data_IF_636886928869
#
_entry.id   IF_636886928869
#
_cell.length_a   1.000
_cell.length_b   1.000
_cell.length_c   1.000
_cell.angle_alpha   90.00
_cell.angle_beta   90.00
_cell.angle_gamma   90.00
#
_symmetry.space_group_name_H-M   'P 1'
#
loop_
_entity.id
_entity.type
_entity.pdbx_description
1 polymer ?
#
# COMPACT_ATOMS: atom_id res chain seq x y z
N UNK A 1 -25.74 1.13 0.41
CA UNK A 1 -25.13 2.17 0.95
C UNK A 1 -23.51 2.00 0.62
N UNK A 2 -23.12 2.96 -0.03
CA UNK A 2 -21.55 3.08 -0.17
C UNK A 2 -21.17 3.67 0.93
N UNK A 3 -19.58 3.02 1.26
CA UNK A 3 -18.78 4.00 2.77
C UNK A 3 -18.60 5.43 2.38
N UNK A 4 -18.92 6.08 1.05
CA UNK A 4 -18.81 7.70 0.92
C UNK A 4 -20.66 8.19 1.73
N UNK A 5 -21.64 7.46 1.21
CA UNK A 5 -23.09 7.95 1.25
C UNK A 5 -22.92 7.79 2.79
N UNK A 6 -22.03 6.98 3.89
CA UNK A 6 -22.29 6.91 5.63
C UNK A 6 -21.84 8.52 6.12
N UNK A 7 -20.80 9.20 5.34
CA UNK A 7 -20.04 10.09 5.87
C UNK A 7 -20.65 11.12 4.84
N UNK A 8 -21.39 11.36 3.64
CA UNK A 8 -22.37 12.32 3.39
C UNK A 8 -23.27 12.55 4.11
N UNK A 9 -24.03 11.44 5.08
CA UNK A 9 -25.03 11.45 5.76
C UNK A 9 -25.00 11.55 6.98
N UNK A 10 -23.60 12.17 7.65
CA UNK A 10 -23.41 12.33 9.20
C UNK A 10 -23.44 13.71 9.20
N UNK A 11 -23.63 14.07 10.30
CA UNK A 11 -24.82 15.35 10.74
C UNK A 11 -22.67 15.89 11.53
N UNK A 12 -22.70 17.29 11.34
CA UNK A 12 -22.00 17.72 12.06
C UNK A 12 -22.45 18.17 13.59
N UNK A 13 -21.48 17.69 14.71
CA UNK A 13 -21.94 18.51 15.79
C UNK A 13 -21.21 19.35 15.76
N UNK A 14 -21.58 20.41 16.42
CA UNK A 14 -20.04 21.38 16.89
C UNK A 14 -20.00 21.30 18.18
N UNK A 15 -20.13 20.88 19.28
CA UNK A 15 -19.63 20.83 20.70
C UNK A 15 -19.32 19.55 20.24
N UNK A 16 -19.19 18.65 19.45
CA UNK A 16 -18.51 17.10 19.74
C UNK A 16 -17.80 16.95 18.37
N UNK A 17 -17.20 17.50 17.27
CA UNK A 17 -16.79 17.20 16.26
C UNK A 17 -16.35 15.95 15.76
N UNK A 18 -16.87 15.22 14.81
CA UNK A 18 -16.25 14.12 14.34
C UNK A 18 -14.88 14.19 13.49
N UNK A 19 -13.85 13.66 13.86
CA UNK A 19 -12.86 13.73 13.27
C UNK A 19 -12.44 12.98 11.93
N UNK A 20 -13.30 12.04 11.92
CA UNK A 20 -13.33 11.30 10.79
C UNK A 20 -13.95 11.90 9.56
N UNK A 21 -15.21 12.69 9.87
CA UNK A 21 -15.81 13.38 8.93
C UNK A 21 -15.05 14.75 8.76
N UNK A 22 -14.12 15.53 9.73
CA UNK A 22 -12.90 16.28 9.15
C UNK A 22 -11.98 16.08 8.18
N UNK A 23 -11.92 14.73 8.24
CA UNK A 23 -10.59 13.85 6.97
C UNK A 23 -11.64 13.83 6.18
N UNK A 24 -12.69 13.49 5.93
CA UNK A 24 -13.32 12.80 4.69
C UNK A 24 -13.94 13.97 3.95
N UNK A 25 -13.83 15.49 4.51
CA UNK A 25 -14.54 16.64 3.98
C UNK A 25 -13.42 17.45 3.06
N UNK A 26 -12.06 16.74 4.10
CA UNK A 26 -11.05 17.65 3.24
C UNK A 26 -10.37 17.22 1.97
N UNK A 27 -10.66 18.13 1.14
CA UNK A 27 -10.00 17.76 0.33
C UNK A 27 -8.58 18.32 -0.84
N UNK A 28 -8.00 18.64 0.98
CA UNK A 28 -6.49 19.34 0.09
C UNK A 28 -5.49 18.17 -0.12
N UNK A 29 -5.63 16.88 0.23
CA UNK A 29 -5.08 15.53 -0.16
C UNK A 29 -5.95 14.90 -1.07
N UNK A 30 -5.10 14.73 -2.42
CA UNK A 30 -5.63 13.55 -3.62
C UNK A 30 -5.96 12.07 -3.01
N UNK A 31 -7.26 12.21 -2.91
CA UNK A 31 -7.78 10.49 -2.94
C UNK A 31 -8.76 10.46 -3.17
N UNK A 32 -9.27 8.87 -3.85
CA UNK A 32 -10.29 8.06 -4.46
C UNK A 32 -11.48 7.92 -3.12
N UNK A 33 -12.46 9.00 -3.26
CA UNK A 33 -13.26 9.01 -2.61
C UNK A 33 -14.03 7.71 -1.65
N UNK A 34 -14.37 6.71 -2.59
CA UNK A 34 -15.07 5.59 -1.51
C UNK A 34 -13.77 4.89 -1.03
N UNK A 35 -12.49 4.94 -1.38
CA UNK A 35 -11.22 4.20 -0.80
C UNK A 35 -10.89 5.02 0.69
N UNK A 36 -11.06 6.55 -0.02
CA UNK A 36 -10.90 7.28 1.48
C UNK A 36 -12.36 6.62 2.80
N UNK A 37 -13.16 6.99 2.08
CA UNK A 37 -14.63 6.40 3.10
C UNK A 37 -14.50 5.01 3.82
N UNK A 38 -13.83 4.41 2.67
CA UNK A 38 -13.31 2.55 3.31
C UNK A 38 -12.33 3.07 4.25
N UNK A 39 -11.67 3.07 4.51
CA UNK A 39 -10.15 3.70 5.75
C UNK A 39 -11.02 4.51 6.59
N UNK A 40 -11.16 5.50 6.32
CA UNK A 40 -11.47 6.17 7.74
C UNK A 40 -13.00 5.91 8.23
N UNK A 41 -13.47 4.73 7.68
CA UNK A 41 -14.55 3.88 8.36
C UNK A 41 -14.11 2.83 8.99
N UNK A 42 -12.98 2.21 8.30
CA UNK A 42 -12.00 1.08 9.18
C UNK A 42 -11.51 1.75 10.02
N UNK A 43 -10.62 3.47 10.23
CA UNK A 43 -10.37 3.62 11.27
C UNK A 43 -11.19 3.44 12.41
N UNK A 44 -12.48 3.71 12.11
CA UNK A 44 -13.41 4.21 13.64
C UNK A 44 -13.58 3.27 14.01
N UNK A 45 -12.99 1.76 13.78
CA UNK A 45 -13.53 0.35 14.30
C UNK A 45 -13.40 0.59 15.75
N UNK A 46 -13.96 -0.75 16.34
CA UNK A 46 -14.09 -1.08 18.04
C UNK A 46 -12.52 -1.83 17.66
N UNK A 47 -12.65 -2.58 16.46
CA UNK A 47 -10.68 -3.46 16.62
C UNK A 47 -9.92 -2.49 16.88
N UNK A 48 -10.05 -0.99 16.45
CA UNK A 48 -8.84 -0.13 16.51
C UNK A 48 -9.05 0.50 17.98
N UNK A 49 -9.88 0.64 18.35
CA UNK A 49 -10.02 1.41 19.65
C UNK A 49 -9.98 0.43 20.64
N UNK A 50 -9.89 -0.80 21.01
CA UNK A 50 -9.76 -1.77 21.80
C UNK A 50 -9.26 -3.30 22.06
N UNK A 51 -9.33 -3.06 20.77
CA UNK A 51 -7.73 -4.52 20.32
C UNK A 51 -6.72 -4.18 19.99
N UNK A 52 -6.67 -3.30 19.29
CA UNK A 52 -5.23 -2.96 19.05
C UNK A 52 -4.07 -2.65 19.92
N UNK A 53 -3.94 -1.56 20.84
CA UNK A 53 -3.99 -1.39 22.22
C UNK A 53 -3.31 -2.62 23.13
N UNK A 54 -3.48 -3.54 22.75
CA UNK A 54 -3.29 -4.55 23.51
C UNK A 54 -2.58 -5.55 23.01
N UNK A 55 -2.86 -6.04 21.59
CA UNK A 55 -2.59 -6.61 20.34
C UNK A 55 -0.87 -5.77 19.87
N UNK A 56 -0.83 -4.43 19.85
CA UNK A 56 0.23 -3.94 19.41
C UNK A 56 1.98 -4.29 20.20
N UNK A 57 1.83 -4.28 21.39
CA UNK A 57 2.67 -4.74 22.50
C UNK A 57 3.22 -6.17 22.37
N UNK A 58 2.32 -6.91 22.40
CA UNK A 58 2.25 -8.46 22.21
C UNK A 58 3.22 -8.92 20.85
N UNK A 59 2.38 -7.99 19.84
CA UNK A 59 3.16 -8.21 18.06
C UNK A 59 4.48 -8.28 18.30
N UNK A 60 5.07 -6.75 18.84
CA UNK A 60 6.32 -6.19 18.68
C UNK A 60 6.81 -7.19 19.71
N UNK A 61 6.57 -7.76 20.78
CA UNK A 61 7.35 -8.79 21.77
C UNK A 61 7.53 -9.70 21.17
N UNK A 62 6.44 -9.96 20.25
CA UNK A 62 6.72 -11.57 19.79
C UNK A 62 7.68 -11.14 18.78
N UNK A 63 7.82 -10.28 17.97
CA UNK A 63 8.98 -10.02 16.96
C UNK A 63 10.54 -9.64 17.36
N UNK A 64 10.62 -9.18 18.44
CA UNK A 64 11.68 -9.38 19.25
C UNK A 64 12.11 -10.83 19.28
N UNK A 65 11.27 -12.15 19.77
CA UNK A 65 11.24 -13.03 20.45
C UNK A 65 12.18 -13.87 19.27
N UNK A 66 11.48 -13.60 18.21
CA UNK A 66 11.39 -14.23 17.10
C UNK A 66 12.16 -14.16 16.41
N UNK A 67 13.53 -12.83 16.78
CA UNK A 67 14.68 -12.10 16.17
C UNK A 67 15.46 -12.75 16.70
N UNK A 68 15.18 -13.02 18.21
CA UNK A 68 16.12 -14.11 19.30
C UNK A 68 16.49 -15.17 18.86
N UNK A 69 15.27 -15.87 18.72
CA UNK A 69 14.84 -17.13 17.83
C UNK A 69 16.28 -17.64 16.67
N UNK A 70 16.14 -16.84 15.68
CA UNK A 70 16.47 -17.26 14.39
C UNK A 70 17.55 -16.37 14.16
N UNK A 71 18.58 -16.20 15.38
CA UNK A 71 19.62 -15.86 15.21
C UNK A 71 20.64 -17.26 16.09
N UNK A 72 19.68 -18.25 16.54
CA UNK A 72 20.10 -19.26 17.01
C UNK A 72 19.78 -20.13 15.95
N UNK A 73 18.53 -20.31 15.19
CA UNK A 73 18.33 -21.09 14.09
C UNK A 73 17.04 -20.39 13.03
N UNK A 74 18.35 -19.86 12.27
CA UNK A 74 17.89 -18.70 11.17
C UNK A 74 17.31 -19.13 9.97
N UNK A 75 16.85 -20.43 9.57
CA UNK A 75 16.42 -21.12 8.38
C UNK A 75 15.23 -22.02 8.77
N UNK A 76 15.09 -21.62 10.78
CA UNK A 76 13.89 -23.19 10.89
C UNK A 76 12.25 -22.42 10.26
N UNK A 77 11.50 -22.93 9.93
CA UNK A 77 10.15 -22.89 9.92
C UNK A 77 10.08 -21.96 8.68
N UNK A 78 11.08 -21.56 7.76
CA UNK A 78 10.47 -20.76 7.11
C UNK A 78 10.13 -21.59 5.70
N UNK A 79 8.84 -20.92 5.29
CA UNK A 79 7.73 -21.44 4.21
C UNK A 79 6.47 -20.68 3.82
N UNK A 80 6.99 -19.55 2.77
CA UNK A 80 6.44 -18.93 1.74
C UNK A 80 4.99 -19.35 1.38
N UNK A 81 4.76 -20.82 0.91
CA UNK A 81 3.25 -21.70 0.84
C UNK A 81 2.75 -20.84 1.84
N UNK A 82 3.06 -21.71 3.36
CA UNK A 82 2.26 -21.53 4.45
C UNK A 82 1.96 -20.43 4.79
N UNK A 83 3.07 -19.92 4.64
CA UNK A 83 2.66 -18.31 5.07
C UNK A 83 1.82 -17.54 4.40
N UNK A 84 0.91 -17.74 2.92
CA UNK A 84 -0.07 -17.02 2.44
C UNK A 84 -0.97 -17.89 2.43
N UNK A 85 -0.90 -18.95 2.73
CA UNK A 85 -2.55 -20.07 3.29
C UNK A 85 -2.92 -19.22 4.19
N UNK A 86 -2.22 -19.46 5.79
CA UNK A 86 -1.93 -18.41 6.65
C UNK A 86 -3.19 -16.75 6.28
N UNK A 87 -2.38 -16.05 5.82
CA UNK A 87 -2.74 -15.11 5.27
C UNK A 87 -4.12 -15.01 4.94
N UNK A 88 -4.22 -15.80 3.32
CA UNK A 88 -5.48 -15.67 3.21
C UNK A 88 -6.54 -16.40 3.89
N UNK A 89 -6.44 -17.58 4.50
CA UNK A 89 -7.42 -17.61 5.57
C UNK A 89 -7.71 -16.43 6.54
N UNK A 90 -7.00 -16.15 6.98
CA UNK A 90 -6.55 -14.76 8.04
C UNK A 90 -7.81 -13.73 7.51
N UNK A 91 -7.61 -13.30 6.89
CA UNK A 91 -8.23 -11.78 5.24
C UNK A 91 -9.58 -12.81 5.02
N UNK A 92 -9.15 -13.79 4.57
CA UNK A 92 -10.97 -14.22 4.29
C UNK A 92 -11.97 -14.67 5.79
N UNK A 93 -11.22 -14.63 6.91
CA UNK A 93 -12.34 -14.99 8.10
C UNK A 93 -12.17 -13.87 9.01
N UNK A 94 -10.82 -13.02 9.36
CA UNK A 94 -10.87 -11.93 10.90
C UNK A 94 -11.12 -10.26 9.71
N UNK A 95 -10.60 -10.62 8.93
CA UNK A 95 -10.50 -9.00 8.26
C UNK A 95 -11.42 -8.39 7.85
N UNK A 96 -11.47 -6.90 7.91
CA UNK A 96 -13.03 -6.21 7.74
C UNK A 96 -13.06 -6.53 5.90
N UNK A 97 -14.71 -6.41 5.74
CA UNK A 97 -14.47 -6.28 3.81
C UNK A 97 -13.96 -4.86 3.88
N UNK A 98 -13.53 -3.71 3.92
CA UNK A 98 -13.31 -2.43 4.07
C UNK A 98 -11.43 -2.40 4.08
N UNK A 99 -11.12 -3.15 4.94
CA UNK A 99 -9.81 -4.05 5.04
C UNK A 99 -9.20 -4.58 4.22
N UNK A 100 -9.73 -5.39 3.85
CA UNK A 100 -9.31 -6.44 2.66
C UNK A 100 -9.48 -5.60 1.00
N UNK A 101 -10.34 -4.64 0.86
CA UNK A 101 -10.69 -3.74 -0.28
C UNK A 101 -9.19 -3.00 -0.43
N UNK A 102 -9.09 -2.10 1.21
CA UNK A 102 -7.54 -1.26 0.87
C UNK A 102 -6.42 -1.94 0.76
N UNK A 103 -6.22 -3.42 0.92
CA UNK A 103 -5.43 -4.34 0.99
C UNK A 103 -5.11 -4.81 -0.92
N UNK A 104 -6.39 -5.00 -1.42
CA UNK A 104 -6.14 -5.74 -2.67
C UNK A 104 -6.10 -4.12 -3.87
N UNK A 105 -6.47 -3.55 -3.35
CA UNK A 105 -6.62 -2.18 -4.65
C UNK A 105 -5.33 -1.59 -4.67
N UNK A 106 -4.45 -1.71 -2.89
CA UNK A 106 -2.88 -0.94 -2.89
C UNK A 106 -2.34 -1.43 -4.02
N UNK A 107 -2.12 -3.22 -4.10
CA UNK A 107 -1.21 -3.65 -5.52
C UNK A 107 -1.53 -3.72 -6.58
N UNK A 108 -3.29 -3.67 -7.04
CA UNK A 108 -3.72 -2.99 -8.28
C UNK A 108 -3.35 -1.20 -8.68
N UNK A 109 -3.21 -0.27 -7.54
CA UNK A 109 -2.82 0.87 -8.06
C UNK A 109 -1.50 1.40 -7.95
N UNK A 110 -0.71 0.32 -7.43
CA UNK A 110 1.11 0.15 -6.87
C UNK A 110 1.75 -0.25 -8.41
N UNK A 111 0.84 -1.36 -8.88
CA UNK A 111 1.14 -1.77 -10.12
C UNK A 111 1.07 -0.55 -11.36
N UNK A 112 0.05 0.14 -11.39
CA UNK A 112 -0.26 1.01 -12.78
C UNK A 112 0.52 2.30 -12.20
N UNK A 113 0.85 3.14 -11.18
CA UNK A 113 2.08 3.63 -10.80
C UNK A 113 3.35 3.25 -11.34
N UNK A 114 3.40 2.24 -11.30
CA UNK A 114 5.20 1.61 -11.61
C UNK A 114 4.99 1.63 -13.22
N UNK A 115 3.84 1.63 -13.35
CA UNK A 115 3.70 1.25 -15.35
C UNK A 115 3.64 2.78 -15.61
N UNK A 116 2.83 3.63 -15.12
CA UNK A 116 2.62 4.71 -15.61
C UNK A 116 4.46 5.22 -15.41
N UNK A 117 5.42 5.20 -14.31
CA UNK A 117 6.39 5.79 -14.17
C UNK A 117 7.07 5.32 -15.56
N UNK A 118 7.27 3.52 -15.92
CA UNK A 118 7.79 3.19 -16.91
C UNK A 118 7.79 4.05 -18.49
N UNK A 119 6.21 4.09 -18.67
CA UNK A 119 5.35 4.43 -19.64
C UNK A 119 5.93 6.09 -20.30
N UNK A 120 6.77 6.62 -19.21
CA UNK A 120 6.63 8.52 -19.19
C UNK A 120 8.09 8.25 -19.52
N UNK A 121 9.01 7.41 -18.88
CA UNK A 121 10.60 7.52 -19.38
C UNK A 121 11.13 6.74 -20.96
N UNK A 122 11.13 7.81 -21.48
CA UNK A 122 11.85 7.77 -23.32
C UNK A 122 13.19 6.43 -22.70
N UNK A 123 12.76 5.75 -24.02
CA UNK A 123 14.12 5.02 -23.85
C UNK A 123 14.49 4.03 -23.64
N UNK A 124 13.91 3.83 -22.09
CA UNK A 124 14.15 2.18 -21.08
C UNK A 124 13.34 1.42 -21.52
N UNK A 125 14.16 0.27 -21.33
CA UNK A 125 13.03 -1.07 -21.51
C UNK A 125 13.01 -2.08 -20.26
N UNK A 126 12.06 -1.88 -19.41
CA UNK A 126 11.86 -2.46 -18.19
C UNK A 126 11.21 -3.86 -18.46
N UNK A 127 11.21 -5.11 -18.22
CA UNK A 127 9.79 -6.47 -17.82
C UNK A 127 9.25 -5.50 -16.37
N UNK A 128 7.93 -5.66 -16.73
CA UNK A 128 7.50 -5.71 -15.75
C UNK A 128 6.32 -6.75 -15.04
N UNK A 129 5.84 -7.18 -14.00
CA UNK A 129 5.59 -8.24 -13.43
C UNK A 129 4.07 -7.50 -12.84
N UNK A 130 3.01 -7.12 -13.51
CA UNK A 130 2.14 -6.37 -12.53
C UNK A 130 0.99 -7.00 -11.48
N UNK A 131 1.02 -6.57 -11.00
CA UNK A 131 -0.18 -7.16 -9.26
C UNK A 131 -1.41 -6.54 -9.68
N UNK A 132 -2.59 -7.35 -10.23
CA UNK A 132 -3.80 -6.53 -10.07
C UNK A 132 -4.90 -7.44 -10.11
N UNK A 133 -4.94 -7.92 -8.88
CA UNK A 133 -5.90 -8.98 -7.88
C UNK A 133 -7.35 -8.14 -7.57
N UNK A 134 -8.12 -8.92 -8.10
CA UNK A 134 -9.49 -8.81 -7.86
C UNK A 134 -10.18 -8.98 -6.96
N UNK A 135 -10.03 -10.36 -5.99
CA UNK A 135 -10.69 -11.29 -4.83
C UNK A 135 -9.07 -11.53 -4.24
N UNK A 136 -9.47 -12.25 -3.54
CA UNK A 136 -8.19 -12.94 -2.65
C UNK A 136 -7.87 -14.01 -2.67
N UNK A 137 -8.19 -14.52 -3.90
CA UNK A 137 -7.58 -15.85 -4.13
C UNK A 137 -5.51 -15.69 -4.65
N UNK A 138 -5.34 -14.60 -5.05
CA UNK A 138 -3.92 -14.32 -5.48
C UNK A 138 -2.99 -14.61 -4.18
N UNK A 139 -3.49 -14.35 -2.97
CA UNK A 139 -3.28 -14.09 -1.64
C UNK A 139 -2.15 -15.24 -1.64
N UNK A 140 -2.75 -16.23 -2.22
CA UNK A 140 -2.44 -17.65 -1.65
C UNK A 140 -1.05 -18.21 -2.43
N UNK A 141 -0.54 -17.42 -3.53
CA UNK A 141 0.16 -17.32 -5.03
C UNK A 141 1.21 -16.34 -4.72
N UNK A 142 1.75 -16.08 -3.45
CA UNK A 142 2.64 -15.39 -3.03
C UNK A 142 2.93 -14.01 -3.31
N UNK A 143 1.53 -13.24 -3.25
CA UNK A 143 0.86 -12.09 -3.60
C UNK A 143 1.93 -10.61 -3.29
N UNK A 144 1.88 -11.15 -1.75
CA UNK A 144 2.62 -9.92 -0.65
C UNK A 144 4.02 -9.82 -0.94
N UNK A 145 4.63 -11.20 -1.79
CA UNK A 145 6.32 -11.41 -1.46
C UNK A 145 6.48 -11.07 -3.26
N UNK A 146 5.73 -11.15 -3.73
CA UNK A 146 5.84 -10.70 -5.42
C UNK A 146 5.47 -9.23 -5.44
N UNK A 147 4.89 -8.77 -4.73
CA UNK A 147 4.95 -7.12 -4.68
C UNK A 147 6.09 -6.93 -4.10
N UNK A 148 6.83 -7.14 -2.88
CA UNK A 148 8.06 -5.95 -2.45
C UNK A 148 9.06 -6.45 -3.82
N UNK A 149 9.23 -7.90 -4.50
CA UNK A 149 10.43 -8.25 -5.15
C UNK A 149 9.94 -6.95 -6.47
N UNK A 150 8.97 -6.86 -6.92
CA UNK A 150 8.53 -5.83 -8.03
C UNK A 150 9.09 -4.51 -7.75
N UNK A 151 9.09 -4.05 -6.33
CA UNK A 151 9.14 -2.66 -6.29
C UNK A 151 11.13 -2.70 -6.39
N UNK A 152 11.89 -3.76 -5.36
CA UNK A 152 13.20 -3.42 -6.12
C UNK A 152 13.38 -3.89 -7.26
N UNK A 153 13.00 -4.60 -7.65
CA UNK A 153 13.27 -5.02 -9.10
C UNK A 153 13.13 -3.97 -10.55
N UNK A 154 12.01 -3.24 -10.09
CA UNK A 154 11.65 -1.95 -10.56
C UNK A 154 12.87 -0.82 -10.83
N UNK A 155 12.76 -0.46 -9.36
CA UNK A 155 13.71 0.83 -9.19
C UNK A 155 15.56 -0.32 -9.90
N UNK A 156 15.70 -1.19 -9.58
CA UNK A 156 16.83 -1.49 -10.26
C UNK A 156 17.36 -1.83 -11.68
N UNK A 157 16.37 -2.37 -12.20
CA UNK A 157 16.13 -2.72 -13.93
C UNK A 157 15.92 -1.15 -14.52
N UNK A 158 15.14 -0.06 -13.58
CA UNK A 158 15.12 1.47 -14.40
C UNK A 158 16.19 2.02 -14.28
N UNK A 159 17.02 1.65 -13.19
CA UNK A 159 18.53 2.88 -13.15
C UNK A 159 19.58 1.91 -13.65
N UNK A 160 19.36 0.90 -14.16
CA UNK A 160 20.21 -0.12 -14.54
C UNK A 160 20.56 0.52 -16.08
N UNK A 161 19.21 0.21 -16.74
CA UNK A 161 18.98 1.13 -18.16
C UNK A 161 19.02 2.24 -18.49
N UNK A 162 18.73 3.25 -17.32
CA UNK A 162 19.18 4.43 -17.29
C UNK A 162 20.48 5.04 -17.80
N UNK A 163 21.36 4.78 -16.36
CA UNK A 163 23.03 4.45 -17.27
C UNK A 163 23.81 4.36 -18.13
N UNK A 164 23.17 2.92 -18.39
CA UNK A 164 23.38 2.30 -19.78
C UNK A 164 22.98 2.99 -21.05
N UNK A 165 22.38 3.63 -21.16
CA UNK A 165 21.45 4.70 -22.01
C UNK A 165 22.00 5.75 -22.07
N UNK A 166 22.78 6.48 -20.84
CA UNK A 166 23.05 7.70 -20.64
C UNK A 166 21.61 8.85 -20.13
N UNK A 167 20.75 8.11 -19.91
CA UNK A 167 19.39 8.45 -20.35
C UNK A 167 18.57 9.61 -18.66
N UNK A 168 18.15 10.90 -18.16
CA UNK A 168 17.72 10.95 -17.12
C UNK A 168 16.23 11.22 -17.28
N UNK A 169 15.32 11.09 -15.88
CA UNK A 169 13.95 11.06 -15.80
C UNK A 169 13.45 12.54 -15.92
N UNK A 170 13.09 12.90 -16.68
CA UNK A 170 12.93 14.17 -16.91
C UNK A 170 10.79 14.65 -16.97
N UNK A 171 10.88 16.39 -16.97
CA UNK A 171 9.21 16.35 -16.78
C UNK A 171 9.17 15.83 -18.52
N UNK A 172 7.84 15.35 -18.73
CA UNK A 172 7.36 15.37 -20.01
C UNK A 172 6.21 16.17 -20.42
N UNK A 173 6.35 16.42 -21.57
CA UNK A 173 5.56 17.72 -22.07
C UNK A 173 4.18 16.77 -22.47
N UNK A 174 3.93 15.47 -22.53
CA UNK A 174 2.55 14.98 -22.61
C UNK A 174 2.64 13.72 -21.77
N UNK A 175 1.77 13.38 -20.93
CA UNK A 175 1.44 12.24 -20.37
C UNK A 175 0.92 10.83 -20.76
N UNK A 176 1.50 10.39 -20.82
CA UNK A 176 1.01 8.63 -21.31
C UNK A 176 -0.25 8.21 -19.83
N UNK A 177 -1.17 8.58 -20.06
CA UNK A 177 -1.92 7.75 -18.81
C UNK A 177 -2.17 6.68 -19.15
N UNK A 178 -2.34 5.87 -19.71
CA UNK A 178 -2.54 4.96 -20.61
C UNK A 178 -2.62 3.72 -19.47
N UNK A 179 -1.76 3.63 -18.75
CA UNK A 179 -2.11 2.66 -17.24
C UNK A 179 -2.45 3.03 -15.85
N UNK A 180 -3.16 4.25 -16.15
CA UNK A 180 -3.79 4.72 -14.61
C UNK A 180 -5.62 4.63 -15.19
N UNK A 181 -5.83 3.96 -14.43
CA UNK A 181 -7.67 3.44 -14.82
C UNK A 181 -8.53 4.66 -13.67
N UNK A 182 -9.38 5.30 -14.18
CA UNK A 182 -10.06 6.53 -13.65
C UNK A 182 -11.67 6.25 -13.50
N UNK A 183 -11.69 4.75 -13.23
CA UNK A 183 -13.31 4.02 -13.35
C UNK A 183 -13.21 3.11 -12.38
N UNK A 184 -13.98 2.62 -11.55
CA UNK A 184 -14.10 2.08 -10.67
C UNK A 184 -13.38 0.45 -10.51
N UNK A 185 -12.60 -0.06 -9.92
CA UNK A 185 -11.81 -1.45 -10.28
C UNK A 185 -12.61 -2.29 -10.32
N UNK A 186 -12.30 -3.28 -10.79
CA UNK A 186 -13.64 -4.46 -10.67
C UNK A 186 -13.02 -5.10 -9.73
N UNK A 187 -13.55 -5.17 -8.41
CA UNK A 187 -13.05 -5.84 -7.26
C UNK A 187 -14.59 -6.56 -6.75
N UNK A 188 -14.35 -7.78 -6.65
CA UNK A 188 -15.00 -8.50 -6.36
C UNK A 188 -15.68 -8.34 -4.94
N UNK A 189 -16.94 -8.54 -4.54
CA UNK A 189 -17.20 -8.31 -3.08
C UNK A 189 -16.63 -9.30 -1.76
N UNK A 190 -15.96 -8.53 -1.18
CA UNK A 190 -15.30 -8.77 0.08
C UNK A 190 -15.99 -9.41 0.94
N UNK A 191 -15.12 -10.90 1.71
CA UNK A 191 -15.89 -11.92 2.55
C UNK A 191 -16.55 -10.81 3.63
N UNK A 192 -17.73 -10.79 4.27
CA UNK A 192 -18.77 -10.28 5.24
C UNK A 192 -19.10 -11.25 6.05
N UNK A 193 -18.24 -11.39 7.14
CA UNK A 193 -18.79 -12.36 8.16
C UNK A 193 -18.74 -11.80 9.17
N UNK A 194 -19.74 -12.50 10.70
CA UNK A 194 -19.57 -11.55 11.98
C UNK A 194 -18.22 -12.23 12.51
N UNK A 195 -16.96 -12.78 11.63
CA UNK A 195 -16.19 -12.79 12.44
C UNK A 195 -15.00 -11.41 11.73
N UNK A 196 -15.51 -10.60 10.70
CA UNK A 196 -14.51 -9.94 9.51
C UNK A 196 -14.99 -8.60 10.41
N UNK A 197 -14.25 -8.72 11.50
CA UNK A 197 -14.05 -7.41 12.44
C UNK A 197 -12.50 -6.93 12.09
N UNK A 198 -11.77 -7.30 11.94
CA UNK A 198 -10.25 -6.30 11.71
C UNK A 198 -10.17 -5.75 11.13
N UNK A 199 -9.66 -4.66 11.99
CA UNK A 199 -9.17 -3.14 11.10
C UNK A 199 -8.01 -3.41 10.37
N UNK A 200 -7.63 -2.57 9.13
CA UNK A 200 -6.58 -2.82 8.77
C UNK A 200 -4.92 -2.90 9.21
N UNK A 201 -4.98 -1.98 10.23
CA UNK A 201 -3.80 -1.91 11.29
C UNK A 201 -3.79 -2.52 12.07
N UNK A 202 -5.35 -3.16 12.87
CA UNK A 202 -4.83 -4.51 13.60
C UNK A 202 -4.11 -5.62 13.24
N UNK A 203 -4.83 -6.41 11.67
CA UNK A 203 -4.90 -6.66 10.93
C UNK A 203 -3.35 -7.16 10.08
N UNK A 204 -2.84 -5.84 9.76
CA UNK A 204 -1.87 -5.72 9.82
C UNK A 204 -0.36 -6.13 10.70
N UNK A 205 -0.90 -5.75 12.45
CA UNK A 205 0.10 -5.40 13.71
C UNK A 205 -0.11 -6.80 13.95
N UNK A 206 -1.17 -7.62 13.55
CA UNK A 206 -1.50 -9.41 13.77
C UNK A 206 -0.29 -10.16 13.13
N UNK A 207 -0.53 -9.77 11.75
CA UNK A 207 0.15 -10.46 10.54
C UNK A 207 1.50 -10.25 10.63
N UNK A 208 2.06 -9.07 10.66
CA UNK A 208 3.89 -8.99 11.00
C UNK A 208 4.65 -9.97 11.62
N UNK A 209 4.14 -10.68 12.98
CA UNK A 209 4.88 -12.09 13.93
C UNK A 209 4.55 -12.63 12.60
N UNK A 210 3.87 -12.86 12.36
CA UNK A 210 3.56 -14.42 11.40
C UNK A 210 4.22 -14.60 10.23
N UNK A 211 4.54 -12.77 9.60
CA UNK A 211 5.07 -12.84 8.67
C UNK A 211 7.29 -13.29 9.01
N UNK A 212 7.10 -12.30 10.42
CA UNK A 212 8.54 -12.86 10.77
C UNK A 212 9.00 -14.27 10.94
N UNK A 213 7.50 -15.21 11.50
CA UNK A 213 7.99 -16.46 11.81
C UNK A 213 8.18 -17.35 10.59
N UNK A 214 7.39 -17.26 9.46
CA UNK A 214 7.79 -17.74 8.14
C UNK A 214 8.38 -17.50 7.16
N UNK A 215 9.15 -16.19 6.71
CA UNK A 215 10.22 -15.70 6.20
C UNK A 215 11.71 -16.24 6.75
N UNK A 216 12.81 -16.09 5.62
CA UNK A 216 14.00 -16.00 6.34
C UNK A 216 13.80 -14.34 6.89
N UNK A 217 15.10 -14.21 7.69
CA UNK A 217 15.21 -12.67 8.39
C UNK A 217 15.72 -11.76 7.30
N UNK A 218 16.28 -12.31 6.05
CA UNK A 218 16.72 -11.66 4.97
C UNK A 218 15.04 -11.30 4.08
N UNK A 219 14.89 -11.86 4.21
CA UNK A 219 13.23 -11.89 3.49
C UNK A 219 12.44 -10.99 4.42
N UNK A 220 12.34 -11.14 5.42
CA UNK A 220 11.50 -9.90 6.30
C UNK A 220 12.12 -9.00 6.49
N UNK A 221 13.41 -8.90 6.78
CA UNK A 221 14.02 -7.28 6.75
C UNK A 221 13.91 -6.80 4.86
N UNK A 222 13.94 -7.18 3.88
CA UNK A 222 14.15 -6.79 2.56
C UNK A 222 12.39 -6.91 2.45
N UNK A 223 11.56 -7.32 2.83
CA UNK A 223 9.78 -7.12 2.75
C UNK A 223 9.65 -5.62 3.65
N UNK A 224 10.49 -5.60 4.66
CA UNK A 224 10.24 -4.13 6.03
C UNK A 224 10.99 -2.56 5.14
N UNK A 225 11.88 -3.08 4.75
CA UNK A 225 12.50 -2.01 3.90
C UNK A 225 12.53 -1.76 2.04
N UNK A 226 11.31 -2.30 1.66
CA UNK A 226 11.27 -1.89 0.22
C UNK A 226 10.17 -1.18 0.58
N UNK A 227 9.35 -0.93 1.70
CA UNK A 227 8.74 0.87 1.91
C UNK A 227 9.54 1.50 1.54
N UNK A 228 10.27 1.92 2.28
CA UNK A 228 11.53 2.83 1.72
C UNK A 228 11.46 3.34 0.63
N UNK A 229 11.23 2.70 -0.46
CA UNK A 229 10.98 2.87 -1.94
C UNK A 229 9.83 3.82 -2.73
N UNK A 230 9.09 4.24 -1.76
CA UNK A 230 8.07 5.11 -1.95
C UNK A 230 8.24 6.12 -1.81
N UNK A 231 9.66 6.71 -1.56
CA UNK A 231 10.12 8.09 -2.09
C UNK A 231 10.88 8.09 -3.27
N UNK A 232 11.60 7.03 -3.83
CA UNK A 232 12.23 6.78 -4.90
C UNK A 232 10.61 7.02 -6.11
N UNK A 233 10.07 6.29 -6.04
CA UNK A 233 8.52 6.19 -6.56
C UNK A 233 8.36 7.60 -6.75
N UNK A 234 7.79 8.26 -5.76
CA UNK A 234 7.37 9.37 -5.58
C UNK A 234 8.15 10.82 -6.39
N UNK A 235 9.68 10.31 -6.18
CA UNK A 235 10.46 11.60 -6.92
C UNK A 235 10.49 10.97 -8.55
N UNK A 236 10.58 9.87 -8.97
CA UNK A 236 10.73 9.44 -9.99
C UNK A 236 8.85 10.37 -10.97
N UNK A 237 7.85 9.79 -9.80
CA UNK A 237 6.54 10.34 -10.97
C UNK A 237 6.54 12.00 -10.89
N UNK A 238 7.14 12.33 -9.94
CA UNK A 238 7.18 14.21 -9.46
C UNK A 238 8.03 14.66 -10.96
N UNK A 239 8.98 14.23 -10.61
CA UNK A 239 10.00 14.81 -12.15
C UNK A 239 9.45 14.53 -13.38
N UNK A 240 8.98 13.14 -13.67
CA UNK A 240 8.24 12.95 -15.13
C UNK A 240 6.98 14.08 -15.07
N UNK A 241 5.93 14.31 -13.86
CA UNK A 241 4.80 15.49 -13.67
C UNK A 241 5.61 16.38 -14.16
N UNK A 242 6.61 16.92 -13.72
CA UNK A 242 7.55 18.56 -13.75
C UNK A 242 7.08 19.11 -12.42
N UNK A 243 6.32 18.64 -11.31
CA UNK A 243 5.63 19.13 -10.19
C UNK A 243 6.36 18.41 -8.99
N UNK A 244 6.42 19.57 -7.67
CA UNK A 244 6.96 19.02 -6.40
C UNK A 244 5.95 19.11 -5.59
N UNK A 245 5.01 19.32 -5.95
CA UNK A 245 3.12 19.90 -4.73
C UNK A 245 3.50 19.00 -4.13
N UNK A 246 3.11 17.83 -4.65
CA UNK A 246 2.49 16.80 -3.80
C UNK A 246 3.80 15.43 -3.43
N UNK A 247 5.02 16.09 -3.56
CA UNK A 247 6.07 15.05 -2.56
C UNK A 247 5.75 14.81 -1.20
N UNK A 248 4.45 16.16 -1.01
CA UNK A 248 4.48 15.97 0.66
C UNK A 248 4.00 15.00 1.13
N UNK A 249 3.34 13.85 -0.03
CA UNK A 249 2.68 12.92 0.53
C UNK A 249 3.57 11.31 0.86
N UNK A 250 5.38 11.70 0.21
CA UNK A 250 5.68 10.52 0.58
C UNK A 250 6.03 10.50 1.86
N UNK A 251 5.82 9.72 2.79
CA UNK A 251 6.29 9.47 4.17
C UNK A 251 7.54 9.25 4.57
N UNK A 252 8.47 8.39 3.74
CA UNK A 252 10.05 8.48 3.98
C UNK A 252 10.45 9.53 3.35
N UNK A 253 11.96 10.02 4.46
CA UNK A 253 11.93 11.00 3.72
C UNK A 253 13.86 10.90 3.41
N UNK A 254 14.34 9.59 4.13
CA UNK A 254 15.54 9.14 3.82
C UNK A 254 15.83 7.31 3.48
N UNK A 255 16.09 7.08 2.17
CA UNK A 255 15.59 5.94 1.73
C UNK A 255 16.81 5.03 1.55
N UNK A 256 17.89 5.97 2.46
CA UNK A 256 19.35 5.47 2.85
C UNK A 256 19.38 5.00 3.90
N UNK A 257 18.41 5.25 5.09
CA UNK A 257 18.55 4.85 6.60
C UNK A 257 17.25 3.14 6.30
N UNK A 258 17.69 2.26 6.70
CA UNK A 258 17.64 1.17 7.29
C UNK A 258 16.82 1.65 8.19
N UNK A 259 15.71 1.15 8.68
CA UNK A 259 14.21 1.15 9.46
C UNK A 259 14.28 -0.21 10.43
N UNK A 260 13.84 -0.51 11.77
CA UNK A 260 13.91 -0.94 12.27
C UNK A 260 12.23 -1.65 12.07
N UNK A 261 12.53 -3.40 12.26
CA UNK A 261 10.92 -4.12 11.47
C UNK A 261 9.62 -3.84 12.62
N UNK A 262 10.15 -3.28 13.88
CA UNK A 262 8.92 -3.06 14.86
C UNK A 262 8.42 -1.71 14.38
N UNK A 263 8.49 -0.89 13.67
CA UNK A 263 7.78 0.11 13.06
C UNK A 263 6.80 -0.40 11.61
N UNK A 264 7.26 -1.68 11.30
CA UNK A 264 6.96 -2.04 10.31
C UNK A 264 5.22 -2.24 9.80
N UNK A 265 4.70 -2.14 11.00
CA UNK A 265 3.23 -2.34 10.58
C UNK A 265 2.24 -1.17 10.31
N UNK A 266 2.82 0.01 10.93
CA UNK A 266 2.62 1.32 10.98
C UNK A 266 3.15 1.72 9.36
N UNK A 267 4.08 1.45 9.38
CA UNK A 267 4.83 1.80 7.67
C UNK A 267 3.99 1.39 6.63
N UNK A 268 3.35 0.35 6.80
CA UNK A 268 2.73 -0.47 5.90
C UNK A 268 1.44 -0.10 5.92
N UNK A 269 1.16 0.80 6.30
CA UNK A 269 -0.46 1.81 6.21
C UNK A 269 -0.46 2.53 5.45
N UNK A 270 1.46 3.70 5.93
CA UNK A 270 1.61 4.63 4.66
C UNK A 270 2.07 4.28 3.59
N UNK A 271 2.39 3.30 3.41
CA UNK A 271 2.63 2.50 2.14
C UNK A 271 1.67 2.70 1.24
N UNK A 272 0.36 2.21 1.74
CA UNK A 272 -0.91 2.31 0.88
C UNK A 272 -1.28 3.41 0.77
N UNK A 273 -1.40 4.21 1.90
CA UNK A 273 -1.57 5.43 1.83
C UNK A 273 -0.89 6.23 0.29
N UNK A 274 -0.04 6.57 0.57
CA UNK A 274 0.74 7.03 -0.29
C UNK A 274 0.31 6.46 -2.18
N UNK A 275 0.60 5.15 -2.00
CA UNK A 275 -0.04 4.57 -3.73
C UNK A 275 -1.85 5.54 -3.86
N UNK A 276 -2.49 5.66 -3.03
CA UNK A 276 -3.93 6.05 -3.50
C UNK A 276 -3.56 7.41 -3.39
N UNK A 277 -3.26 8.25 -2.81
CA UNK A 277 -2.89 9.38 -3.00
C UNK A 277 -2.44 10.03 -4.65
N UNK A 278 -0.77 9.09 -4.69
CA UNK A 278 -0.42 9.66 -6.02
C UNK A 278 -1.16 8.99 -7.33
N UNK A 279 -1.68 7.92 -7.04
CA UNK A 279 -2.81 7.52 -8.23
C UNK A 279 -3.90 8.32 -8.01
N UNK A 280 -4.58 9.10 -7.31
CA UNK A 280 -5.57 10.26 -7.41
C UNK A 280 -4.93 11.36 -7.83
N UNK A 281 -3.92 11.79 -7.77
CA UNK A 281 -3.05 12.80 -8.45
C UNK A 281 -3.09 12.04 -9.63
N UNK A 282 -2.67 11.08 -10.55
CA UNK A 282 -2.12 10.88 -11.68
C UNK A 282 -4.34 10.57 -12.29
N UNK A 283 -4.82 10.75 -11.62
CA UNK A 283 -6.70 10.16 -12.15
C UNK A 283 -7.15 12.22 -12.83
N UNK A 284 -6.55 12.65 -11.39
CA UNK A 284 -7.50 14.39 -11.82
C UNK A 284 -6.02 14.75 -12.46
N UNK A 285 -4.65 14.79 -13.13
CA UNK A 285 -3.87 15.13 -14.34
C UNK A 285 -4.58 14.42 -15.52
N UNK A 286 -4.88 13.18 -15.58
CA UNK A 286 -5.63 12.52 -16.56
C UNK A 286 -6.56 13.53 -16.97
N UNK A 287 -7.51 13.51 -16.28
CA UNK A 287 -9.14 14.19 -16.78
C UNK A 287 -8.65 15.52 -17.17
N UNK A 288 -7.46 16.59 -16.69
CA UNK A 288 -7.09 17.66 -16.72
C UNK A 288 -6.89 17.53 -18.01
N UNK A 289 -5.84 16.48 -18.38
CA UNK A 289 -5.25 16.40 -19.85
C UNK A 289 -6.35 16.06 -21.11
N UNK A 290 -7.21 15.31 -21.16
CA UNK A 290 -8.35 14.77 -21.39
C UNK A 290 -9.22 16.25 -21.75
N UNK A 291 -9.47 17.03 -21.10
CA UNK A 291 -10.41 18.21 -21.01
C UNK A 291 -9.66 19.25 -21.76
N UNK A 292 -8.32 19.44 -21.75
CA UNK A 292 -7.64 20.08 -22.82
C UNK A 292 -7.31 19.95 -24.19
N UNK A 293 -7.54 18.55 -24.32
CA UNK A 293 -7.74 17.99 -25.87
C UNK A 293 -8.54 18.24 -26.80
#
# INVERSE_FOLDING_TARGET
MSESDYFRNMTHDRDDPNPFLAIYLDQSIPFNEEAKAAYLKDCSSRSRQFLLPLLRPLARLMIILLQVYKIIVPKAFTSSRLLHRVLHGGMKTFVSPSANYMILRHFYLGSEVLQFIRDNVPGVTITMNPLKPTNLEPVKDDLFLIHDLNLYNFVINLNKELREKGVEVTKQERLNFAAITSTPLPMEPMPKRWTNFMDLTTAIECFTPVYQLFLSDNDFWRATNSLQLDETIGILASKIIGSNDRLALINNKHPMVPMTTLSAGFRLVLHGLATEQLHALLVELKHKQELAA
#
